data_IF_294123755808
#
_entry.id   IF_294123755808
#
_cell.length_a   1.000
_cell.length_b   1.000
_cell.length_c   1.000
_cell.angle_alpha   90.00
_cell.angle_beta   90.00
_cell.angle_gamma   90.00
#
_symmetry.space_group_name_H-M   'P 1'
#
loop_
_entity.id
_entity.type
_entity.pdbx_description
1 polymer ?
#
# COMPACT_ATOMS: atom_id res chain seq x y z
N UNK A 1 20.91 -2.48 -9.83
CA UNK A 1 20.63 -1.14 -9.90
C UNK A 1 19.19 -0.81 -8.92
N UNK A 2 18.12 -1.17 -9.04
CA UNK A 2 17.23 -1.40 -8.25
C UNK A 2 17.92 -1.29 -6.80
N UNK A 3 18.03 -2.50 -6.36
CA UNK A 3 18.41 -3.29 -4.98
C UNK A 3 19.32 -1.60 -4.45
N UNK A 4 20.61 -1.35 -4.99
CA UNK A 4 21.42 0.02 -4.88
C UNK A 4 20.61 1.19 -4.51
N UNK A 5 19.66 1.65 -5.64
CA UNK A 5 18.78 2.55 -5.19
C UNK A 5 17.77 2.41 -3.91
N UNK A 6 17.46 1.21 -3.50
CA UNK A 6 16.55 0.39 -2.33
C UNK A 6 17.90 1.19 -1.52
N UNK A 7 18.37 0.48 -0.61
CA UNK A 7 19.52 0.51 -0.10
C UNK A 7 19.99 2.08 0.19
N UNK A 8 20.04 2.88 -0.89
CA UNK A 8 20.62 4.27 -0.38
C UNK A 8 19.41 4.69 -0.18
N UNK A 9 18.41 4.49 0.06
CA UNK A 9 16.75 5.17 0.15
C UNK A 9 16.91 5.07 1.77
N UNK A 10 16.75 3.86 2.02
CA UNK A 10 16.76 3.34 3.48
C UNK A 10 17.61 2.61 4.33
N UNK A 11 18.73 2.85 4.25
CA UNK A 11 19.92 2.68 5.11
C UNK A 11 19.67 3.23 6.50
N UNK A 12 19.19 4.42 7.09
CA UNK A 12 18.61 4.96 7.88
C UNK A 12 17.79 4.35 8.76
N UNK A 13 17.01 3.40 8.22
CA UNK A 13 16.20 3.19 8.93
C UNK A 13 16.39 1.63 10.10
N UNK A 14 16.90 1.73 10.99
CA UNK A 14 17.31 1.00 11.92
C UNK A 14 15.99 0.92 13.18
N UNK A 15 15.82 -0.34 13.74
CA UNK A 15 15.33 -0.12 15.06
C UNK A 15 16.17 0.59 16.10
N UNK A 16 15.07 1.63 16.20
CA UNK A 16 16.17 2.35 17.39
C UNK A 16 15.15 2.31 18.95
N UNK A 17 14.00 2.00 18.83
CA UNK A 17 13.43 1.61 20.23
C UNK A 17 12.58 0.23 20.14
N UNK A 18 12.20 -0.10 21.43
CA UNK A 18 11.19 -0.93 21.51
C UNK A 18 9.82 -0.83 21.42
N UNK A 19 8.98 -0.01 21.45
CA UNK A 19 8.19 0.74 21.53
C UNK A 19 7.65 2.01 21.28
N UNK A 20 7.48 2.62 20.08
CA UNK A 20 6.59 3.98 19.97
C UNK A 20 5.50 4.48 20.46
N UNK A 21 4.78 3.53 21.11
CA UNK A 21 3.40 3.85 22.09
C UNK A 21 2.10 3.89 20.87
N UNK A 22 2.11 4.27 19.74
CA UNK A 22 1.34 4.13 18.41
C UNK A 22 0.40 3.52 18.98
N UNK A 23 -1.03 3.82 19.37
CA UNK A 23 -2.39 3.14 19.24
C UNK A 23 -2.43 2.61 17.65
N UNK A 24 -2.37 3.21 16.96
CA UNK A 24 -2.76 3.20 15.47
C UNK A 24 -2.09 1.69 14.97
N UNK A 25 -3.21 0.77 14.17
CA UNK A 25 -2.98 -0.09 13.59
C UNK A 25 -3.05 -0.28 11.92
N UNK A 26 -2.77 -1.39 11.20
CA UNK A 26 -3.47 -1.64 9.90
C UNK A 26 -4.40 -2.66 10.30
N UNK A 27 -5.43 -2.75 9.44
CA UNK A 27 -6.82 -3.85 9.79
C UNK A 27 -6.48 -4.74 8.38
N UNK A 28 -5.84 -5.87 8.62
CA UNK A 28 -5.64 -7.07 7.56
C UNK A 28 -6.93 -7.60 7.89
N UNK A 29 -7.55 -7.91 6.22
CA UNK A 29 -8.80 -9.11 6.03
C UNK A 29 -8.36 -10.03 5.57
N UNK A 30 -9.16 -11.13 5.93
CA UNK A 30 -9.33 -12.25 4.70
C UNK A 30 -9.97 -12.08 3.86
N UNK A 31 -9.10 -12.07 2.29
CA UNK A 31 -9.87 -12.26 0.90
C UNK A 31 -10.51 -13.50 0.85
N UNK A 32 -11.87 -13.43 0.62
CA UNK A 32 -12.69 -14.84 0.67
C UNK A 32 -11.97 -16.49 -0.49
N UNK A 33 -11.20 -16.01 -0.99
CA UNK A 33 -10.30 -17.09 -1.52
C UNK A 33 -9.10 -17.45 -1.24
N UNK A 34 -8.51 -17.05 -0.33
CA UNK A 34 -6.90 -17.02 0.13
C UNK A 34 -6.55 -17.12 1.23
N UNK A 35 -7.18 -17.98 1.71
CA UNK A 35 -6.15 -18.32 3.41
C UNK A 35 -4.92 -18.50 3.77
N UNK A 36 -4.15 -19.06 3.28
CA UNK A 36 -2.77 -18.84 3.32
C UNK A 36 -1.86 -17.53 3.24
N UNK A 37 -2.76 -16.80 2.45
CA UNK A 37 -2.16 -15.22 2.79
C UNK A 37 -2.33 -14.12 3.70
N UNK A 38 -3.37 -14.77 4.46
CA UNK A 38 -4.06 -14.21 5.29
C UNK A 38 -3.09 -14.22 6.44
N UNK A 39 -2.94 -15.72 6.89
CA UNK A 39 -1.83 -15.89 7.95
C UNK A 39 -0.57 -15.75 7.76
N UNK A 40 -0.39 -15.82 6.82
CA UNK A 40 1.78 -15.15 5.96
C UNK A 40 1.76 -13.73 6.14
N UNK A 41 0.45 -13.07 6.01
CA UNK A 41 0.58 -11.39 6.37
C UNK A 41 0.48 -10.89 7.53
N UNK A 42 0.00 -12.13 8.32
CA UNK A 42 0.24 -11.91 9.84
C UNK A 42 1.09 -11.65 10.59
N UNK A 43 1.40 -13.41 10.60
CA UNK A 43 2.48 -14.06 10.95
C UNK A 43 3.53 -13.17 11.44
N UNK A 44 4.42 -13.27 12.65
CA UNK A 44 4.97 -12.58 13.33
C UNK A 44 5.35 -11.00 13.39
N UNK A 45 3.80 -10.24 13.70
CA UNK A 45 3.46 -8.90 13.67
C UNK A 45 2.73 -9.02 15.22
N UNK A 46 3.02 -7.67 15.74
CA UNK A 46 2.25 -7.26 16.82
C UNK A 46 1.12 -6.58 16.78
N UNK A 47 -0.04 -7.61 18.01
CA UNK A 47 -1.37 -7.19 17.39
C UNK A 47 -1.64 -5.65 17.97
N UNK A 48 -2.08 -4.90 17.72
CA UNK A 48 -2.55 -3.35 17.76
C UNK A 48 -3.98 -3.21 18.89
N UNK A 49 -4.89 -4.23 18.66
CA UNK A 49 -6.37 -4.50 19.34
C UNK A 49 -5.97 -5.86 19.76
N UNK A 50 -6.84 -6.43 20.52
CA UNK A 50 -7.30 -7.96 21.09
C UNK A 50 -8.14 -8.07 19.82
N UNK A 51 -7.97 -9.83 19.76
CA UNK A 51 -8.38 -10.73 18.86
C UNK A 51 -9.92 -11.57 19.77
N UNK A 52 -10.53 -11.32 19.19
CA UNK A 52 -11.86 -12.18 19.80
C UNK A 52 -12.43 -12.99 18.96
N UNK A 53 -12.94 -14.14 19.60
CA UNK A 53 -13.57 -15.08 18.81
C UNK A 53 -15.11 -14.43 18.43
N UNK A 54 -15.25 -14.52 16.92
CA UNK A 54 -16.57 -14.38 16.64
C UNK A 54 -17.88 -14.73 16.98
N UNK A 55 -17.71 -16.24 17.12
CA UNK A 55 -18.73 -17.35 17.90
C UNK A 55 -18.66 -17.29 19.39
N UNK A 56 -17.30 -17.52 20.57
CA UNK A 56 -17.53 -17.61 21.58
C UNK A 56 -17.50 -15.92 22.79
N UNK A 57 -16.86 -15.52 21.70
CA UNK A 57 -16.77 -13.75 22.36
C UNK A 57 -15.40 -14.30 23.46
N UNK A 58 -14.80 -14.91 23.34
CA UNK A 58 -13.39 -15.08 24.48
C UNK A 58 -12.38 -14.39 23.60
N UNK A 59 -11.18 -13.76 24.50
CA UNK A 59 -10.27 -12.98 23.80
C UNK A 59 -9.05 -14.20 23.39
N UNK A 60 -8.88 -14.28 22.47
CA UNK A 60 -8.08 -14.85 21.71
C UNK A 60 -6.57 -15.09 22.05
N UNK A 61 -6.06 -13.69 21.74
CA UNK A 61 -5.05 -13.18 21.62
C UNK A 61 -5.10 -11.73 22.27
N UNK A 62 -4.47 -11.50 23.06
CA UNK A 62 -4.01 -9.77 23.98
C UNK A 62 -3.57 -8.97 23.09
N UNK A 63 -3.98 -7.33 23.26
CA UNK A 63 -3.22 -6.32 22.96
C UNK A 63 -1.87 -6.55 23.13
N UNK A 64 -0.98 -6.36 21.87
CA UNK A 64 0.24 -6.04 22.00
C UNK A 64 1.30 -7.36 21.89
N UNK A 65 0.23 -8.55 21.78
CA UNK A 65 0.80 -9.67 21.76
C UNK A 65 1.62 -10.13 19.69
N UNK A 66 2.63 -11.11 20.53
CA UNK A 66 2.76 -11.63 19.40
C UNK A 66 2.76 -12.57 18.18
N UNK A 67 2.35 -12.35 17.61
CA UNK A 67 1.68 -13.56 16.56
C UNK A 67 2.68 -14.90 16.09
N UNK A 68 2.60 -16.15 16.88
CA UNK A 68 3.71 -16.88 16.53
C UNK A 68 3.03 -17.99 16.06
N UNK A 69 3.86 -19.00 15.32
CA UNK A 69 3.39 -20.65 14.69
C UNK A 69 2.27 -20.65 15.40
N UNK A 70 2.42 -21.22 17.05
CA UNK A 70 1.83 -21.65 17.97
C UNK A 70 0.57 -21.19 18.00
N UNK A 71 -0.11 -19.48 17.71
CA UNK A 71 -1.19 -18.87 17.44
C UNK A 71 -1.73 -19.34 16.38
N UNK A 72 -1.19 -19.46 15.14
CA UNK A 72 -2.22 -19.79 13.85
C UNK A 72 -2.86 -20.92 13.76
N UNK A 73 -2.57 -21.62 14.44
CA UNK A 73 -3.29 -22.84 14.38
C UNK A 73 -5.20 -22.39 15.36
N UNK A 74 -4.85 -21.86 16.24
CA UNK A 74 -5.71 -21.13 16.69
C UNK A 74 -6.54 -20.32 15.65
N UNK A 75 -6.00 -19.25 15.26
CA UNK A 75 -6.77 -18.44 14.24
C UNK A 75 -7.18 -19.04 13.29
N UNK A 76 -6.77 -20.08 12.49
CA UNK A 76 -7.76 -21.26 11.60
C UNK A 76 -8.67 -21.55 12.11
N UNK A 77 -8.73 -22.24 13.15
CA UNK A 77 -10.33 -22.97 13.70
C UNK A 77 -10.85 -22.01 14.20
N UNK A 78 -10.92 -21.11 14.53
CA UNK A 78 -11.55 -20.20 14.57
C UNK A 78 -12.58 -19.01 13.73
N UNK A 79 -11.64 -19.28 12.53
CA UNK A 79 -12.15 -18.68 11.17
C UNK A 79 -12.02 -16.88 11.35
N UNK A 80 -11.17 -16.80 11.77
CA UNK A 80 -10.90 -15.11 11.89
C UNK A 80 -11.21 -14.36 10.47
N UNK A 81 -11.55 -13.36 10.78
CA UNK A 81 -11.84 -12.92 9.26
C UNK A 81 -10.83 -11.31 9.05
N UNK A 82 -10.46 -11.16 10.44
CA UNK A 82 -10.15 -9.83 10.40
C UNK A 82 -9.03 -9.04 11.71
N UNK A 83 -7.73 -9.01 11.24
CA UNK A 83 -6.98 -8.43 12.57
C UNK A 83 -6.93 -7.20 12.47
N UNK A 84 -6.17 -6.43 13.83
CA UNK A 84 -5.31 -5.07 13.32
C UNK A 84 -4.27 -5.32 14.10
N UNK A 85 -3.70 -4.94 13.42
CA UNK A 85 -2.05 -5.23 13.35
C UNK A 85 -0.89 -3.74 13.51
N UNK A 86 0.31 -3.85 14.34
CA UNK A 86 0.87 -2.84 14.10
C UNK A 86 1.76 -3.08 12.93
N UNK A 87 2.24 -1.77 12.65
CA UNK A 87 3.11 -2.04 11.04
C UNK A 87 3.61 -0.44 10.92
N UNK A 88 5.57 -0.65 10.14
CA UNK A 88 5.80 0.10 10.47
C UNK A 88 5.82 1.25 9.38
N UNK A 89 4.66 1.71 8.63
CA UNK A 89 3.76 2.91 7.72
C UNK A 89 2.90 3.05 8.99
N UNK A 90 2.91 3.06 10.12
CA UNK A 90 1.95 4.07 11.10
C UNK A 90 3.06 4.28 12.62
N UNK A 91 4.23 4.03 12.74
CA UNK A 91 5.47 4.26 13.72
C UNK A 91 5.41 5.26 13.54
N UNK A 92 5.32 5.84 14.96
CA UNK A 92 5.12 7.34 15.08
C UNK A 92 6.48 7.42 15.59
N UNK A 93 7.81 7.01 15.46
CA UNK A 93 9.26 7.30 15.58
C UNK A 93 10.07 8.17 14.66
N UNK A 94 10.54 9.33 15.11
CA UNK A 94 10.63 10.04 14.33
C UNK A 94 11.90 9.70 13.62
N UNK A 95 12.69 9.27 14.04
CA UNK A 95 13.86 8.20 13.07
C UNK A 95 13.65 6.87 13.67
N UNK A 96 13.99 6.39 12.54
CA UNK A 96 14.32 4.82 12.30
C UNK A 96 12.35 4.20 12.45
N UNK A 97 12.56 3.18 13.05
CA UNK A 97 11.18 2.18 13.29
C UNK A 97 11.51 1.65 15.02
N UNK A 98 10.32 1.17 15.57
CA UNK A 98 10.35 0.32 16.49
C UNK A 98 10.25 -1.23 16.73
N UNK A 99 10.80 -2.11 17.49
CA UNK A 99 10.59 -3.41 17.98
C UNK A 99 9.04 -3.95 17.62
N UNK A 100 8.07 -3.23 18.13
CA UNK A 100 6.82 -3.81 18.08
C UNK A 100 6.13 -3.36 17.12
N UNK A 101 6.65 -2.37 15.75
CA UNK A 101 5.91 -1.76 14.63
C UNK A 101 6.49 -2.96 13.50
N UNK A 102 7.56 -3.37 13.91
CA UNK A 102 8.55 -3.99 13.19
C UNK A 102 7.99 -5.54 13.20
N UNK A 103 7.81 -6.15 14.33
CA UNK A 103 7.59 -7.69 14.87
C UNK A 103 8.87 -8.28 14.72
N UNK A 104 8.70 -9.49 14.38
CA UNK A 104 9.61 -10.69 14.37
C UNK A 104 10.87 -10.01 13.49
N UNK A 105 12.22 -10.71 13.65
CA UNK A 105 12.73 -10.83 12.53
C UNK A 105 12.76 -12.08 12.32
N UNK A 106 12.84 -12.80 10.59
CA UNK A 106 12.48 -13.59 9.65
C UNK A 106 13.38 -14.61 9.94
N UNK A 107 15.09 -14.38 10.75
CA UNK A 107 16.08 -15.25 10.23
C UNK A 107 16.17 -16.20 12.00
N UNK A 108 15.74 -15.05 12.77
CA UNK A 108 15.95 -15.65 14.05
C UNK A 108 14.23 -16.22 14.57
N UNK A 109 13.11 -15.89 13.94
CA UNK A 109 11.67 -15.91 14.27
C UNK A 109 11.31 -15.30 16.09
N UNK A 110 12.46 -14.30 16.16
CA UNK A 110 11.78 -13.59 17.45
C UNK A 110 11.97 -12.25 17.13
N UNK A 111 11.46 -11.41 18.43
CA UNK A 111 11.33 -10.25 17.74
C UNK A 111 12.72 -9.54 17.87
N UNK A 112 12.86 -8.59 17.02
CA UNK A 112 13.86 -7.69 16.12
C UNK A 112 14.26 -6.83 17.20
N UNK A 113 15.63 -6.86 17.59
CA UNK A 113 16.77 -6.35 18.58
C UNK A 113 16.65 -5.11 17.93
N UNK A 114 17.09 -4.24 19.28
CA UNK A 114 17.29 -2.80 18.77
C UNK A 114 18.73 -2.76 18.09
N UNK A 115 19.60 -1.91 17.17
CA UNK A 115 19.94 -2.31 16.00
C UNK A 115 20.27 -2.21 15.33
N UNK A 116 19.05 -3.09 14.71
CA UNK A 116 18.96 -3.64 13.58
C UNK A 116 18.82 -2.74 12.68
N UNK A 117 20.03 -3.11 11.18
CA UNK A 117 19.19 -2.48 9.80
C UNK A 117 18.26 -3.00 9.07
N UNK A 118 16.90 -2.86 9.27
CA UNK A 118 15.30 -2.95 8.60
C UNK A 118 15.68 -2.63 7.27
N UNK A 119 15.92 -1.56 6.87
CA UNK A 119 16.13 -1.15 5.96
C UNK A 119 16.83 -1.46 5.16
N UNK A 120 18.27 -1.85 5.70
CA UNK A 120 18.74 -2.82 4.63
C UNK A 120 18.18 -3.99 4.09
N UNK A 121 17.94 -4.44 5.18
CA UNK A 121 17.01 -5.96 4.79
C UNK A 121 15.87 -6.05 4.27
N UNK A 122 15.16 -4.91 4.28
CA UNK A 122 14.11 -5.10 3.35
C UNK A 122 14.48 -4.60 2.01
N UNK A 123 15.69 -3.53 1.83
CA UNK A 123 15.95 -3.28 0.13
C UNK A 123 16.42 -3.94 -0.35
N UNK A 124 17.29 -5.27 0.57
CA UNK A 124 17.93 -6.78 -0.25
C UNK A 124 16.77 -7.98 -0.49
N UNK A 125 15.61 -8.06 0.27
CA UNK A 125 14.55 -9.11 0.83
C UNK A 125 13.61 -8.79 -0.85
N UNK A 126 13.57 -7.02 -1.47
CA UNK A 126 13.09 -6.99 -2.77
C UNK A 126 14.03 -6.84 -3.73
N UNK A 127 15.28 -6.19 -3.58
CA UNK A 127 15.93 -6.28 -4.63
C UNK A 127 16.68 -7.71 -5.39
N UNK A 128 17.19 -8.98 -4.53
CA UNK A 128 17.67 -9.88 -5.04
C UNK A 128 16.31 -10.68 -5.74
N UNK A 129 15.31 -10.62 -5.39
CA UNK A 129 14.36 -11.01 -6.00
C UNK A 129 14.22 -10.18 -7.28
N UNK A 130 14.16 -8.85 -7.08
CA UNK A 130 14.18 -7.96 -8.55
C UNK A 130 14.80 -8.83 -9.93
N UNK A 131 15.98 -8.86 -9.46
CA UNK A 131 17.06 -9.35 -10.45
C UNK A 131 16.84 -10.86 -11.04
N UNK A 132 15.76 -11.85 -10.53
CA UNK A 132 15.57 -12.90 -11.17
C UNK A 132 13.87 -12.39 -11.90
N UNK A 133 13.54 -11.41 -11.72
CA UNK A 133 12.17 -10.86 -12.11
C UNK A 133 12.79 -10.74 -13.57
N UNK A 134 13.98 -9.73 -13.98
CA UNK A 134 14.05 -9.42 -14.95
C UNK A 134 14.83 -10.60 -15.89
N UNK A 135 14.83 -11.58 -15.41
CA UNK A 135 15.57 -12.49 -16.52
C UNK A 135 14.60 -13.37 -16.74
N UNK A 136 13.18 -13.48 -15.90
CA UNK A 136 11.93 -14.52 -15.86
C UNK A 136 11.35 -13.88 -17.15
N UNK A 137 10.94 -12.20 -17.54
CA UNK A 137 10.24 -11.34 -17.87
C UNK A 137 10.60 -11.72 -19.85
N UNK A 138 11.90 -11.94 -20.18
CA UNK A 138 12.60 -12.09 -21.43
C UNK A 138 11.88 -13.51 -22.23
N UNK A 139 11.63 -14.19 -20.82
CA UNK A 139 11.03 -15.89 -21.77
C UNK A 139 9.14 -15.69 -22.22
N UNK A 140 8.62 -14.63 -21.42
CA UNK A 140 7.23 -14.49 -21.85
C UNK A 140 7.16 -13.26 -22.94
N UNK A 141 7.94 -13.10 -23.40
CA UNK A 141 7.89 -12.04 -24.46
C UNK A 141 6.71 -12.15 -25.96
N UNK A 142 6.71 -13.36 -26.37
CA UNK A 142 5.95 -13.93 -27.55
C UNK A 142 4.48 -13.78 -27.15
N UNK A 143 4.02 -13.76 -26.17
CA UNK A 143 2.66 -14.05 -26.12
C UNK A 143 1.11 -12.73 -26.51
N UNK A 144 1.28 -12.54 -27.44
CA UNK A 144 0.48 -11.05 -27.46
C UNK A 144 -1.22 -11.40 -26.59
N UNK A 145 -1.23 -10.79 -25.34
CA UNK A 145 -2.69 -10.65 -24.71
C UNK A 145 -2.48 -10.77 -22.95
N UNK A 146 -1.31 -10.61 -22.89
CA UNK A 146 -0.93 -10.60 -21.41
C UNK A 146 -0.56 -9.12 -20.80
N UNK A 147 -0.89 -8.56 -20.31
CA UNK A 147 -0.76 -6.79 -20.25
C UNK A 147 0.67 -6.46 -19.94
N UNK A 148 1.18 -5.54 -21.02
CA UNK A 148 2.80 -6.39 -21.10
C UNK A 148 3.65 -5.43 -19.31
N UNK A 149 3.00 -5.38 -18.66
CA UNK A 149 3.25 -4.24 -17.45
C UNK A 149 3.59 -5.37 -16.39
N UNK A 150 3.73 -6.96 -16.73
CA UNK A 150 3.96 -7.88 -15.66
C UNK A 150 5.47 -7.66 -15.18
N UNK A 151 6.66 -7.46 -14.63
CA UNK A 151 7.69 -7.79 -14.06
C UNK A 151 8.26 -6.60 -13.07
N UNK A 152 9.68 -6.30 -13.34
CA UNK A 152 10.66 -5.45 -12.74
C UNK A 152 9.93 -3.59 -13.20
N UNK A 153 9.68 -3.70 -14.49
CA UNK A 153 9.96 -2.57 -15.01
C UNK A 153 8.69 -1.41 -14.19
N UNK A 154 7.39 -2.04 -13.51
CA UNK A 154 6.21 -1.96 -13.39
C UNK A 154 6.43 -1.78 -11.60
N UNK A 155 7.09 -2.89 -11.22
CA UNK A 155 8.02 -2.10 -9.53
C UNK A 155 8.71 -0.94 -9.66
N UNK A 156 9.62 -0.60 -10.46
CA UNK A 156 10.20 0.65 -10.84
C UNK A 156 9.37 1.57 -11.06
N UNK A 157 8.11 1.57 -11.74
CA UNK A 157 7.28 2.64 -12.19
C UNK A 157 6.48 3.25 -10.58
N UNK A 158 6.09 2.52 -9.64
CA UNK A 158 5.30 2.01 -8.72
C UNK A 158 6.33 2.96 -7.43
N UNK A 159 7.59 2.32 -7.72
CA UNK A 159 8.81 2.81 -6.18
C UNK A 159 8.92 4.25 -6.72
N UNK A 160 8.68 4.94 -8.06
CA UNK A 160 9.34 5.94 -8.57
C UNK A 160 8.28 7.08 -8.52
N UNK A 161 6.73 6.63 -8.29
CA UNK A 161 5.17 7.33 -8.29
C UNK A 161 5.25 7.88 -9.63
N UNK A 162 5.47 7.36 -11.04
CA UNK A 162 5.82 8.01 -12.28
C UNK A 162 4.23 7.45 -12.52
N UNK A 163 3.62 8.75 -13.26
CA UNK A 163 2.63 8.40 -13.87
C UNK A 163 2.13 7.14 -14.93
N UNK A 164 1.37 6.20 -14.58
CA UNK A 164 1.12 5.06 -15.32
C UNK A 164 0.58 5.26 -17.12
N UNK A 165 0.94 4.25 -17.71
CA UNK A 165 0.73 4.35 -19.05
C UNK A 165 -0.79 3.82 -19.57
N UNK A 166 -1.20 2.97 -18.53
CA UNK A 166 -2.34 3.18 -18.59
C UNK A 166 -3.41 3.14 -17.50
N UNK A 167 -3.27 5.02 -17.65
CA UNK A 167 -4.25 5.30 -16.10
C UNK A 167 -5.77 5.01 -16.19
N UNK A 168 -6.42 4.84 -15.01
CA UNK A 168 -7.52 4.56 -14.63
C UNK A 168 -8.09 5.80 -14.11
N UNK A 169 -8.85 6.93 -14.46
CA UNK A 169 -9.20 7.82 -13.58
C UNK A 169 -9.88 7.55 -12.36
N UNK A 170 -9.78 8.02 -11.70
CA UNK A 170 -10.83 8.13 -10.35
C UNK A 170 -11.69 9.73 -10.64
N UNK A 171 -12.88 9.09 -9.91
CA UNK A 171 -14.04 10.07 -9.75
C UNK A 171 -13.49 11.19 -8.22
N UNK A 172 -13.61 12.49 -8.49
CA UNK A 172 -13.46 13.33 -7.73
C UNK A 172 -14.69 13.59 -7.31
N UNK A 173 -15.81 13.35 -7.75
CA UNK A 173 -16.90 14.14 -7.33
C UNK A 173 -17.71 12.77 -6.76
N UNK A 174 -18.87 12.67 -6.12
CA UNK A 174 -20.28 11.67 -5.78
C UNK A 174 -20.87 12.00 -6.92
N UNK A 175 -21.92 11.27 -7.27
CA UNK A 175 -22.64 11.79 -8.24
C UNK A 175 -22.92 10.72 -9.38
N UNK A 176 -24.04 11.05 -10.32
CA UNK A 176 -24.50 10.16 -11.33
C UNK A 176 -23.57 10.03 -12.56
N UNK A 177 -23.23 9.44 -13.03
CA UNK A 177 -22.48 8.88 -14.31
C UNK A 177 -23.17 9.03 -14.98
N UNK A 178 -22.62 9.63 -16.52
CA UNK A 178 -23.21 10.02 -17.58
C UNK A 178 -22.15 9.97 -19.01
N UNK A 179 -22.22 8.38 -19.36
CA UNK A 179 -21.21 7.97 -20.47
C UNK A 179 -21.83 8.30 -21.97
N UNK A 180 -20.79 9.04 -22.70
CA UNK A 180 -20.86 9.40 -24.35
C UNK A 180 -19.98 9.15 -24.98
N UNK A 181 -20.26 8.31 -26.08
CA UNK A 181 -19.48 7.63 -26.54
C UNK A 181 -19.17 8.90 -28.26
N UNK A 182 -17.03 8.85 -28.16
CA UNK A 182 -17.10 9.67 -28.88
C UNK A 182 -15.84 9.09 -29.54
N UNK A 183 -15.79 9.53 -30.69
CA UNK A 183 -14.34 8.98 -31.77
C UNK A 183 -13.22 8.76 -31.10
N UNK A 184 -12.75 9.89 -30.15
CA UNK A 184 -11.77 9.52 -29.22
C UNK A 184 -11.61 8.55 -28.03
N UNK A 185 -12.96 7.95 -27.67
CA UNK A 185 -12.95 6.84 -26.65
C UNK A 185 -14.66 7.34 -25.95
N UNK A 186 -14.67 7.29 -24.73
CA UNK A 186 -15.44 7.39 -23.77
C UNK A 186 -15.34 8.68 -22.86
N UNK A 187 -16.29 9.47 -23.25
CA UNK A 187 -16.29 11.04 -22.31
C UNK A 187 -17.70 10.38 -21.38
N UNK A 188 -16.58 10.16 -19.58
CA UNK A 188 -17.89 10.28 -18.54
C UNK A 188 -17.67 11.11 -17.79
N UNK A 189 -19.00 12.25 -17.48
CA UNK A 189 -19.29 13.07 -17.02
C UNK A 189 -20.23 12.46 -15.80
N UNK A 190 -19.61 13.13 -15.11
CA UNK A 190 -19.69 12.83 -13.34
C UNK A 190 -20.89 13.82 -12.77
N UNK A 191 -22.28 14.10 -12.50
CA UNK A 191 -23.07 15.30 -11.93
C UNK A 191 -23.19 14.85 -10.32
N UNK A 192 -22.74 15.92 -9.91
CA UNK A 192 -23.17 15.89 -8.31
C UNK A 192 -24.67 15.96 -7.73
N UNK A 193 -25.08 14.90 -7.10
CA UNK A 193 -26.55 14.91 -6.68
C UNK A 193 -26.99 15.66 -5.14
N UNK A 194 -27.64 16.51 -5.12
CA UNK A 194 -28.12 16.86 -3.67
C UNK A 194 -27.10 18.42 -3.02
N UNK A 195 -26.06 18.46 -3.75
CA UNK A 195 -25.56 19.79 -3.33
C UNK A 195 -25.40 20.43 -4.34
N UNK A 196 -25.59 22.24 -3.42
CA UNK A 196 -25.46 23.54 -4.51
C UNK A 196 -24.16 23.61 -4.18
N UNK A 197 -23.62 24.48 -4.76
CA UNK A 197 -23.95 24.28 -6.71
C UNK A 197 -23.65 22.71 -7.63
N UNK A 198 -24.25 22.93 -8.09
CA UNK A 198 -23.97 22.07 -9.22
C UNK A 198 -22.92 21.33 -9.65
N UNK A 199 -21.90 20.47 -8.94
CA UNK A 199 -20.57 20.54 -10.02
C UNK A 199 -20.81 19.35 -11.06
N UNK A 200 -20.05 19.67 -12.04
CA UNK A 200 -19.59 18.45 -12.78
C UNK A 200 -18.43 18.64 -13.22
N UNK A 201 -17.97 17.64 -13.23
CA UNK A 201 -16.53 16.75 -14.16
C UNK A 201 -16.61 16.10 -14.70
N UNK A 202 -15.72 16.29 -16.08
CA UNK A 202 -15.14 15.15 -17.07
C UNK A 202 -14.43 14.71 -17.23
N UNK A 203 -14.24 13.17 -17.92
CA UNK A 203 -13.15 12.20 -17.69
C UNK A 203 -13.12 12.01 -19.20
N UNK A 204 -11.73 12.10 -19.41
CA UNK A 204 -11.56 11.11 -21.29
C UNK A 204 -11.11 9.88 -21.20
N UNK A 205 -11.74 8.86 -21.63
CA UNK A 205 -11.19 7.41 -21.29
C UNK A 205 -10.87 6.94 -22.39
N UNK A 206 -9.64 6.87 -23.32
CA UNK A 206 -9.58 6.08 -24.15
C UNK A 206 -10.43 4.69 -24.83
N UNK A 207 -10.99 4.37 -25.65
CA UNK A 207 -11.40 3.13 -26.12
C UNK A 207 -11.00 1.85 -26.23
N UNK A 208 -9.76 2.05 -25.64
CA UNK A 208 -9.08 0.52 -24.87
C UNK A 208 -9.22 0.48 -23.95
N UNK A 209 -9.65 1.18 -23.21
CA UNK A 209 -9.98 0.56 -21.56
C UNK A 209 -11.26 0.21 -21.88
N UNK A 210 -11.67 -0.62 -20.68
CA UNK A 210 -12.89 -0.74 -20.25
C UNK A 210 -13.61 -0.44 -19.59
N UNK A 211 -14.58 0.08 -19.45
CA UNK A 211 -15.16 1.09 -18.36
C UNK A 211 -15.77 -0.05 -17.20
N UNK A 212 -15.57 0.72 -15.95
CA UNK A 212 -15.84 -0.26 -14.91
C UNK A 212 -17.48 -0.04 -14.40
N UNK A 213 -17.97 1.14 -14.91
CA UNK A 213 -19.31 1.96 -14.60
C UNK A 213 -20.15 2.16 -15.53
N UNK A 214 -21.13 2.11 -15.12
CA UNK A 214 -22.91 2.20 -16.24
C UNK A 214 -22.86 3.27 -16.46
N UNK A 215 -23.82 3.77 -17.49
CA UNK A 215 -24.30 5.08 -17.94
C UNK A 215 -25.47 5.19 -16.92
N UNK A 216 -25.77 5.86 -16.12
CA UNK A 216 -26.80 6.35 -14.83
C UNK A 216 -26.61 6.19 -13.72
N UNK A 217 -25.32 5.58 -13.30
CA UNK A 217 -24.69 4.59 -11.96
C UNK A 217 -24.53 5.81 -11.39
N UNK A 218 -24.74 5.69 -10.11
CA UNK A 218 -24.34 6.63 -8.86
C UNK A 218 -22.92 6.06 -8.60
N UNK A 219 -21.72 6.92 -8.26
CA UNK A 219 -20.98 6.48 -7.52
C UNK A 219 -20.35 7.93 -6.45
N UNK A 220 -19.19 7.13 -5.87
CA UNK A 220 -18.86 7.32 -4.69
C UNK A 220 -17.35 8.47 -5.00
N UNK A 221 -16.82 9.46 -4.29
CA UNK A 221 -15.64 10.07 -4.48
C UNK A 221 -14.43 8.73 -4.24
N UNK A 222 -13.71 9.12 -5.02
CA UNK A 222 -12.57 8.10 -5.26
C UNK A 222 -12.90 6.78 -6.24
N UNK A 223 -14.35 6.49 -6.63
CA UNK A 223 -14.28 5.37 -7.11
C UNK A 223 -13.59 5.61 -8.66
N UNK A 224 -13.18 4.28 -8.53
CA UNK A 224 -12.40 3.82 -9.77
C UNK A 224 -13.62 3.81 -11.67
N UNK A 225 -13.24 4.44 -12.08
CA UNK A 225 -14.05 4.57 -13.43
C UNK A 225 -13.84 3.48 -15.18
N UNK A 226 -12.30 3.27 -14.73
CA UNK A 226 -11.93 2.08 -15.93
C UNK A 226 -11.25 1.07 -15.55
N UNK A 227 -11.49 0.10 -16.23
CA UNK A 227 -9.94 -0.64 -16.10
C UNK A 227 -8.47 0.14 -16.33
N UNK A 228 -7.33 -0.43 -15.31
CA UNK A 228 -6.20 0.00 -15.77
C UNK A 228 -5.87 0.60 -14.00
N UNK A 229 -4.88 1.18 -14.07
CA UNK A 229 -3.88 1.51 -12.69
C UNK A 229 -4.00 2.80 -12.59
N UNK A 230 -3.82 3.35 -11.13
CA UNK A 230 -4.62 4.46 -10.84
C UNK A 230 -3.17 5.02 -10.73
N UNK A 231 -3.10 6.84 -10.90
CA UNK A 231 -2.12 7.41 -9.99
C UNK A 231 -2.12 7.51 -8.42
N UNK A 232 -0.63 7.36 -8.03
CA UNK A 232 -0.48 7.71 -6.64
C UNK A 232 -1.46 8.78 -5.95
N UNK A 233 -1.01 9.95 -7.27
CA UNK A 233 -1.22 10.98 -6.56
C UNK A 233 -2.81 11.70 -7.01
N UNK A 234 -3.61 11.39 -7.29
CA UNK A 234 -4.92 11.40 -7.59
C UNK A 234 -5.46 10.20 -6.63
N UNK A 235 -4.68 9.44 -6.15
CA UNK A 235 -5.45 8.78 -4.79
C UNK A 235 -5.03 9.72 -3.97
N UNK A 236 -3.63 10.05 -3.42
CA UNK A 236 -3.19 10.86 -2.74
C UNK A 236 -4.17 12.62 -2.04
N UNK A 237 -4.78 12.83 -3.15
CA UNK A 237 -5.53 14.26 -3.13
C UNK A 237 -6.76 14.10 -2.47
N UNK A 238 -7.41 12.57 -3.22
CA UNK A 238 -8.72 11.75 -2.79
C UNK A 238 -8.89 11.38 -1.89
N UNK A 239 -7.79 10.52 -1.64
CA UNK A 239 -8.28 9.31 -0.63
C UNK A 239 -7.01 9.76 0.80
N UNK A 240 -6.62 9.97 0.51
CA UNK A 240 -5.14 10.54 1.31
C UNK A 240 -4.18 9.14 1.46
N UNK A 241 -3.11 9.54 2.22
CA UNK A 241 -2.06 8.76 2.12
C UNK A 241 -1.87 7.42 2.88
N UNK A 242 -2.65 7.19 3.89
CA UNK A 242 -2.79 5.65 3.81
C UNK A 242 -3.63 5.05 2.89
N UNK A 243 -4.21 5.61 2.10
CA UNK A 243 -4.69 4.68 0.98
C UNK A 243 -3.91 4.98 0.05
N UNK A 244 -2.76 5.76 -0.47
CA UNK A 244 -1.57 5.34 -1.31
C UNK A 244 -0.61 4.14 -0.98
N UNK A 245 -0.34 4.66 0.48
CA UNK A 245 0.49 3.37 1.18
C UNK A 245 0.18 1.92 1.00
N UNK A 246 -1.30 1.60 0.93
CA UNK A 246 -2.25 0.43 1.11
C UNK A 246 -1.92 -0.31 -0.44
N UNK A 247 -2.44 1.08 -1.21
CA UNK A 247 -2.47 0.59 -2.66
C UNK A 247 -0.84 0.14 -3.61
N UNK A 248 -0.01 1.06 -2.73
CA UNK A 248 1.59 0.37 -3.42
C UNK A 248 1.48 -0.68 -2.76
N UNK A 249 1.63 -1.17 -1.24
CA UNK A 249 1.80 -2.50 -1.19
C UNK A 249 1.26 -3.41 -2.27
N UNK A 250 -0.03 -3.35 -2.23
CA UNK A 250 -0.93 -4.43 -3.14
C UNK A 250 -0.57 -4.66 -4.73
N UNK A 251 -0.28 -3.35 -4.99
CA UNK A 251 0.19 -3.60 -6.36
C UNK A 251 1.41 -3.87 -6.64
N UNK A 252 2.84 -3.22 -5.75
CA UNK A 252 4.09 -4.15 -5.62
C UNK A 252 3.74 -6.04 -5.16
N UNK A 253 3.42 -6.32 -3.75
CA UNK A 253 2.60 -7.93 -4.04
C UNK A 253 2.48 -8.55 -4.87
N UNK A 254 1.20 -7.98 -5.93
CA UNK A 254 0.54 -8.75 -6.70
C UNK A 254 1.30 -8.98 -7.90
N UNK A 255 2.94 -8.11 -8.65
CA UNK A 255 3.66 -8.22 -9.27
C UNK A 255 4.82 -9.38 -9.12
N UNK A 256 5.15 -8.94 -7.40
CA UNK A 256 6.10 -10.68 -6.77
C UNK A 256 5.43 -11.59 -6.80
N UNK A 257 4.26 -11.63 -6.31
CA UNK A 257 2.84 -12.64 -6.05
C UNK A 257 2.43 -13.83 -7.33
N UNK A 258 2.62 -12.94 -8.43
CA UNK A 258 2.40 -12.98 -9.97
C UNK A 258 3.64 -13.69 -10.40
N UNK A 259 4.77 -13.97 -10.26
CA UNK A 259 5.92 -14.31 -10.66
C UNK A 259 6.71 -15.66 -9.54
N UNK A 260 5.60 -16.35 -8.24
CA UNK A 260 5.90 -16.88 -7.28
C UNK A 260 7.00 -16.63 -6.72
N UNK A 261 6.88 -15.53 -6.07
CA UNK A 261 7.80 -14.83 -4.99
C UNK A 261 7.31 -13.96 -4.32
N UNK A 262 7.35 -15.23 -2.57
CA UNK A 262 6.60 -14.47 -1.34
C UNK A 262 7.61 -14.01 -1.07
N UNK A 263 7.33 -12.69 -1.42
CA UNK A 263 8.05 -11.41 -0.24
C UNK A 263 6.37 -11.00 0.51
N UNK A 264 7.11 -11.27 2.58
CA UNK A 264 6.68 -10.25 3.20
C UNK A 264 5.90 -8.57 3.34
N UNK A 265 4.95 -8.09 3.85
CA UNK A 265 4.38 -6.87 3.36
C UNK A 265 5.74 -6.08 4.28
N UNK A 266 6.16 -6.47 5.04
CA UNK A 266 6.92 -5.71 6.39
C UNK A 266 8.00 -5.06 5.36
N UNK A 267 8.58 -5.55 4.35
CA UNK A 267 9.77 -4.89 3.58
C UNK A 267 9.42 -3.99 2.72
N UNK A 268 7.97 -3.90 1.76
CA UNK A 268 7.33 -2.84 1.34
C UNK A 268 6.80 -1.72 2.30
N UNK A 269 6.55 -2.09 3.38
CA UNK A 269 5.91 -1.38 4.17
C UNK A 269 7.18 0.01 4.65
N UNK A 270 8.46 -0.86 4.81
CA UNK A 270 9.81 0.36 4.98
C UNK A 270 9.89 0.50 3.94
N UNK A 271 10.06 0.31 2.67
CA UNK A 271 10.49 1.41 1.54
C UNK A 271 9.25 2.38 1.50
N UNK A 272 7.91 2.10 1.66
CA UNK A 272 6.74 2.78 1.36
C UNK A 272 6.67 3.79 2.47
N UNK A 273 7.32 3.28 3.64
CA UNK A 273 7.33 4.80 4.71
C UNK A 273 8.41 5.60 4.59
N UNK A 274 9.46 5.37 3.97
CA UNK A 274 10.32 6.45 3.67
C UNK A 274 10.05 7.04 2.32
N UNK A 275 9.36 6.49 0.91
CA UNK A 275 8.94 7.15 0.01
C UNK A 275 7.62 8.23 0.54
N UNK A 276 7.17 7.94 1.34
CA UNK A 276 6.14 9.28 2.03
C UNK A 276 6.54 10.39 3.68
N UNK A 277 8.20 10.02 3.69
CA UNK A 277 8.81 10.92 4.71
C UNK A 277 9.07 12.35 4.30
N UNK A 278 8.71 13.06 3.67
CA UNK A 278 8.74 14.40 3.01
C UNK A 278 6.91 15.01 3.15
N UNK A 279 7.29 16.53 3.45
CA UNK A 279 6.00 16.96 3.22
C UNK A 279 6.46 18.86 2.59
N UNK A 280 5.51 19.17 2.13
CA UNK A 280 5.56 20.36 1.28
C UNK A 280 4.85 21.51 1.77
N UNK A 281 5.62 22.41 2.60
CA UNK A 281 5.18 23.64 3.41
C UNK A 281 4.27 24.56 2.13
N UNK A 282 2.67 24.25 2.34
CA UNK A 282 2.40 25.18 0.94
C UNK A 282 2.44 26.83 2.25
N UNK A 283 1.87 26.79 3.52
CA UNK A 283 1.69 28.29 4.10
C UNK A 283 2.51 27.85 5.42
N UNK A 284 3.64 28.73 5.43
CA UNK A 284 4.68 28.79 6.84
C UNK A 284 4.14 29.14 7.70
N UNK A 285 2.97 30.38 8.16
CA UNK A 285 2.69 30.43 9.23
C UNK A 285 4.01 31.57 10.08
N UNK A 286 3.62 31.48 10.96
CA UNK A 286 4.95 32.08 12.30
C UNK A 286 5.88 31.26 12.58
N UNK A 287 6.48 30.25 11.20
CA UNK A 287 7.66 29.08 11.34
C UNK A 287 8.72 29.54 10.82
N UNK A 288 9.53 28.78 10.88
CA UNK A 288 10.90 29.16 10.04
C UNK A 288 10.80 28.92 8.85
N UNK A 289 9.81 28.31 8.36
CA UNK A 289 9.78 27.48 6.85
C UNK A 289 9.61 28.20 5.41
N UNK A 290 9.90 27.96 4.97
CA UNK A 290 9.81 28.82 3.57
C UNK A 290 8.66 28.23 2.82
N UNK A 291 7.69 28.89 2.06
CA UNK A 291 6.89 28.63 1.19
C UNK A 291 7.48 27.65 -0.04
N UNK A 292 6.31 26.28 -0.44
CA UNK A 292 6.97 25.52 -1.35
C UNK A 292 8.43 24.73 -0.48
N UNK A 293 9.18 24.51 0.55
CA UNK A 293 9.69 24.06 1.24
C UNK A 293 9.52 22.43 1.17
N UNK A 294 10.17 21.61 1.25
CA UNK A 294 10.17 20.30 1.28
C UNK A 294 11.12 20.05 2.42
N UNK A 295 10.35 19.59 3.33
CA UNK A 295 10.83 19.40 4.57
C UNK A 295 10.71 17.42 5.31
N UNK A 296 11.24 16.93 5.87
CA UNK A 296 10.65 16.10 6.54
C UNK A 296 9.49 16.45 7.80
N UNK A 297 8.97 15.22 7.63
CA UNK A 297 7.92 15.13 8.03
C UNK A 297 8.14 15.16 9.58
N UNK A 298 9.09 14.64 10.24
CA UNK A 298 9.62 14.39 10.98
C UNK A 298 10.16 15.96 12.17
N UNK A 299 10.59 16.67 11.19
CA UNK A 299 10.76 18.54 11.38
C UNK A 299 9.41 18.78 11.50
N UNK A 300 8.62 18.80 10.48
CA UNK A 300 7.33 19.79 10.29
C UNK A 300 6.31 19.32 11.67
N UNK A 301 5.89 18.07 12.01
CA UNK A 301 5.47 17.65 12.97
C UNK A 301 5.91 17.99 14.58
#
# INVERSE_FOLDING_TARGET
>A
YLTRRLVDATHDIIVREKDCRTKKGIKISRQEKKDEKFLGRVLGRVLAEKVVDPKTKKTLLKKGELVTDGNLGLLEKHEIQEMQVRSTLLCELHYGVCSQCYGWDFSTRKLVEVGTPVGVIAAQSIGEPGTQLTLRTKQTGGIVGLDVTQGLPRVEELFEARVPKTLSPLAEIAGKVSVIETDDGYKVRIRSVGVKPIEEKEYLIPSVSQLRVKNGQLVEVGAQLASGTLDTREILEIRGLQAVREYLIEEIQKVYDSQGIPINDKHFEIIIRRMSDKVRVKMPGNTSFLPQELVSKARFE
#
